data_IF_959040284558
#
_entry.id   IF_959040284558
#
_cell.length_a   1.000
_cell.length_b   1.000
_cell.length_c   1.000
_cell.angle_alpha   90.00
_cell.angle_beta   90.00
_cell.angle_gamma   90.00
#
_symmetry.space_group_name_H-M   'P 1'
#
loop_
_entity.id
_entity.type
_entity.pdbx_description
1 polymer ?
#
# COMPACT_ATOMS: atom_id res chain seq x y z
N UNK A 1 2.66 11.68 12.22
CA UNK A 1 2.08 12.58 10.95
C UNK A 1 1.02 13.95 11.25
N UNK A 2 0.67 14.48 10.37
CA UNK A 2 -0.26 15.04 10.53
C UNK A 2 -1.60 15.07 10.37
N UNK A 3 -2.30 13.83 9.75
CA UNK A 3 -3.39 13.54 9.07
C UNK A 3 -4.37 13.20 10.16
N UNK A 4 -5.37 13.75 10.20
CA UNK A 4 -6.20 12.98 11.31
C UNK A 4 -6.95 11.32 10.76
N UNK A 5 -7.22 10.63 11.61
CA UNK A 5 -7.60 9.28 11.42
C UNK A 5 -8.88 9.11 10.56
N UNK A 6 -9.67 10.02 10.97
CA UNK A 6 -11.24 10.04 9.68
C UNK A 6 -10.41 10.22 8.08
N UNK A 7 -9.76 11.12 7.91
CA UNK A 7 -9.04 11.66 6.77
C UNK A 7 -8.67 10.44 6.33
N UNK A 8 -7.75 9.68 7.17
CA UNK A 8 -7.08 8.87 6.46
C UNK A 8 -7.76 7.26 6.02
N UNK A 9 -8.89 7.06 6.88
CA UNK A 9 -10.22 6.07 7.04
C UNK A 9 -10.74 6.19 5.85
N UNK A 10 -10.93 7.34 5.25
CA UNK A 10 -12.04 7.86 4.22
C UNK A 10 -10.98 8.15 3.02
N UNK A 11 -9.52 8.61 2.73
CA UNK A 11 -9.27 8.54 1.59
C UNK A 11 -8.42 7.10 1.13
N UNK A 12 -8.08 6.05 2.25
CA UNK A 12 -8.06 4.75 2.04
C UNK A 12 -9.08 4.15 1.83
N UNK A 13 -10.05 4.05 2.17
CA UNK A 13 -11.57 3.63 1.52
C UNK A 13 -11.77 4.24 -0.41
N UNK A 14 -11.52 5.39 -0.45
CA UNK A 14 -11.50 6.15 -1.68
C UNK A 14 -10.89 5.30 -2.59
N UNK A 15 -9.33 5.33 -2.33
CA UNK A 15 -8.15 5.15 -2.68
C UNK A 15 -8.14 3.33 -3.12
N UNK A 16 -8.83 2.43 -2.43
CA UNK A 16 -8.15 1.02 -2.49
C UNK A 16 -8.81 0.45 -3.18
N UNK A 17 -9.98 0.69 -4.10
CA UNK A 17 -10.39 -0.16 -5.31
C UNK A 17 -9.70 0.27 -6.26
N UNK A 18 -8.72 1.41 -6.19
CA UNK A 18 -8.06 2.12 -7.78
C UNK A 18 -7.13 1.36 -6.94
N UNK A 19 -5.85 0.75 -5.98
CA UNK A 19 -4.93 0.43 -6.21
C UNK A 19 -5.21 -1.07 -6.62
N UNK A 20 -6.20 -1.50 -5.68
CA UNK A 20 -6.64 -2.79 -6.45
C UNK A 20 -6.53 -3.40 -8.17
N UNK A 21 -7.61 -2.53 -8.33
CA UNK A 21 -7.38 -2.63 -9.97
C UNK A 21 -5.96 -2.32 -10.60
N UNK A 22 -4.96 -1.03 -10.24
CA UNK A 22 -3.74 -1.21 -10.73
C UNK A 22 -2.94 -2.43 -10.75
N UNK A 23 -3.28 -2.99 -9.30
CA UNK A 23 -2.48 -4.35 -9.07
C UNK A 23 -2.77 -5.86 -9.59
N UNK A 24 -3.96 -5.65 -10.33
CA UNK A 24 -4.43 -6.61 -10.76
C UNK A 24 -4.29 -6.58 -12.58
N UNK A 25 -3.89 -5.52 -13.21
CA UNK A 25 -3.61 -5.06 -14.25
C UNK A 25 -1.82 -5.78 -14.21
N UNK A 26 -1.20 -5.21 -13.16
CA UNK A 26 0.00 -5.43 -13.10
C UNK A 26 0.42 -6.85 -12.63
N UNK A 27 -0.37 -7.72 -12.24
CA UNK A 27 -0.14 -9.31 -12.19
C UNK A 27 -1.12 -9.99 -13.20
N UNK A 28 -1.66 -9.80 -14.48
CA UNK A 28 -1.92 -9.67 -15.78
C UNK A 28 -0.53 -9.44 -16.55
N UNK A 29 0.40 -8.51 -16.46
CA UNK A 29 1.47 -7.97 -16.95
C UNK A 29 2.74 -9.12 -16.51
N UNK A 30 2.63 -9.24 -15.25
CA UNK A 30 3.65 -10.22 -14.77
C UNK A 30 4.29 -11.11 -14.99
N UNK A 31 3.84 -12.62 -15.99
CA UNK A 31 4.50 -13.25 -16.33
C UNK A 31 5.33 -12.98 -17.23
N UNK A 32 5.02 -11.96 -18.59
CA UNK A 32 5.52 -11.65 -19.42
C UNK A 32 7.16 -10.42 -18.93
N UNK A 33 6.44 -9.45 -18.38
CA UNK A 33 7.88 -8.77 -17.58
C UNK A 33 8.49 -9.79 -17.02
N UNK A 34 8.59 -10.85 -16.13
CA UNK A 34 9.42 -11.36 -15.45
C UNK A 34 9.97 -12.42 -16.58
N UNK A 35 9.60 -12.84 -17.22
CA UNK A 35 10.23 -13.73 -18.46
C UNK A 35 11.39 -12.95 -18.84
N UNK A 36 11.12 -11.57 -18.89
CA UNK A 36 12.62 -10.13 -19.22
C UNK A 36 13.40 -9.99 -18.26
N UNK A 37 13.30 -10.30 -16.71
CA UNK A 37 13.86 -9.63 -15.65
C UNK A 37 14.31 -11.23 -14.71
N UNK A 38 14.84 -11.97 -15.34
CA UNK A 38 15.44 -13.17 -13.79
C UNK A 38 14.11 -14.05 -13.86
N UNK A 39 13.68 -14.57 -14.46
CA UNK A 39 12.73 -15.59 -14.55
C UNK A 39 12.62 -16.31 -13.07
N UNK A 40 13.90 -16.73 -12.68
CA UNK A 40 14.64 -17.79 -11.97
C UNK A 40 14.36 -17.53 -10.49
N UNK A 41 15.37 -15.83 -10.65
CA UNK A 41 15.25 -15.20 -9.17
C UNK A 41 13.86 -14.98 -8.64
N UNK A 42 13.52 -16.01 -7.47
CA UNK A 42 12.46 -15.25 -6.62
C UNK A 42 12.75 -15.83 -5.19
N UNK A 43 13.65 -14.96 -4.48
CA UNK A 43 14.03 -15.79 -3.33
C UNK A 43 13.10 -15.76 -2.27
N UNK A 44 11.83 -14.94 -2.21
CA UNK A 44 10.51 -15.86 -1.71
C UNK A 44 10.31 -17.56 -1.79
N UNK A 45 10.09 -17.50 -2.75
CA UNK A 45 9.76 -19.27 -3.41
C UNK A 45 11.28 -19.89 -2.72
N UNK A 46 12.41 -19.49 -2.87
CA UNK A 46 14.28 -20.25 -3.23
C UNK A 46 14.89 -18.96 -1.69
N UNK A 47 14.50 -19.34 -0.85
CA UNK A 47 15.43 -18.16 0.17
C UNK A 47 17.01 -18.22 -0.13
N UNK A 48 17.80 -19.24 -0.57
CA UNK A 48 18.86 -18.98 -0.83
C UNK A 48 19.74 -17.92 -2.09
N UNK A 49 18.54 -17.52 -2.31
CA UNK A 49 18.89 -16.74 -3.66
C UNK A 49 18.94 -15.07 -3.18
N UNK A 50 18.58 -14.70 -1.91
CA UNK A 50 18.74 -13.91 -0.64
C UNK A 50 19.96 -13.24 -1.09
N UNK A 51 20.03 -12.16 -1.21
CA UNK A 51 21.13 -11.40 -0.73
C UNK A 51 21.58 -10.18 0.36
N UNK A 52 20.10 -10.36 0.99
CA UNK A 52 20.20 -9.62 2.04
C UNK A 52 20.52 -9.70 3.22
N UNK A 53 21.06 -8.89 3.85
CA UNK A 53 21.69 -9.39 5.14
C UNK A 53 20.68 -10.44 6.21
N UNK A 54 21.03 -10.83 7.48
CA UNK A 54 20.52 -11.29 8.18
C UNK A 54 20.78 -9.91 9.92
N UNK A 55 19.47 -9.85 9.77
CA UNK A 55 19.34 -8.93 10.82
C UNK A 55 18.97 -10.39 12.75
N UNK A 56 19.24 -9.62 13.72
CA UNK A 56 19.28 -10.33 14.96
C UNK A 56 17.51 -9.34 15.10
N UNK A 57 16.80 -10.49 16.11
CA UNK A 57 15.93 -9.68 16.68
C UNK A 57 16.00 -8.51 17.70
N UNK A 58 16.97 -8.75 18.30
CA UNK A 58 17.58 -8.11 19.81
C UNK A 58 17.93 -6.39 18.90
N UNK A 59 18.42 -6.28 17.69
CA UNK A 59 18.47 -4.84 17.25
C UNK A 59 17.01 -4.42 16.62
N UNK A 60 16.15 -5.41 17.02
CA UNK A 60 15.00 -4.47 16.36
C UNK A 60 14.25 -3.98 17.90
N UNK A 61 13.42 -3.00 17.43
CA UNK A 61 12.75 -2.17 18.58
C UNK A 61 11.23 -2.09 18.18
N UNK A 62 10.00 -2.41 19.68
CA UNK A 62 8.80 -2.35 19.41
C UNK A 62 8.59 -0.86 18.81
N UNK A 63 7.59 -1.09 17.87
CA UNK A 63 6.90 0.17 16.97
C UNK A 63 5.40 0.37 17.76
N UNK A 64 5.28 1.12 18.32
CA UNK A 64 3.66 1.54 19.15
C UNK A 64 3.05 2.20 18.14
N UNK A 65 1.78 2.32 17.51
CA UNK A 65 1.11 3.12 16.76
C UNK A 65 0.58 4.44 17.53
N UNK A 66 0.54 4.04 19.05
CA UNK A 66 0.04 5.27 19.60
C UNK A 66 0.81 6.41 19.57
N UNK A 67 2.30 5.87 19.87
CA UNK A 67 3.61 6.81 19.43
C UNK A 67 3.41 8.12 18.32
N UNK A 68 2.63 7.26 17.21
CA UNK A 68 2.66 8.11 16.20
C UNK A 68 1.37 9.42 16.19
N UNK A 69 0.76 9.24 17.25
CA UNK A 69 -0.70 10.09 17.62
C UNK A 69 -0.25 10.95 18.21
N UNK A 70 -0.59 12.18 17.76
CA UNK A 70 -0.11 13.76 18.84
C UNK A 70 -1.06 14.64 18.07
N UNK A 71 -2.33 14.52 17.48
CA UNK A 71 -3.32 15.09 16.69
C UNK A 71 -4.62 15.30 17.66
N UNK A 72 -4.67 16.22 17.96
CA UNK A 72 -6.22 16.74 18.05
C UNK A 72 -7.10 17.05 17.09
N UNK A 73 -8.27 16.32 17.28
CA UNK A 73 -9.60 16.00 16.53
C UNK A 73 -10.34 16.96 16.99
N UNK A 74 -10.64 17.35 17.93
CA UNK A 74 -12.15 17.99 18.11
C UNK A 74 -12.83 19.33 17.57
N UNK A 75 -12.30 19.61 16.23
CA UNK A 75 -12.63 20.87 15.43
C UNK A 75 -12.88 19.96 13.75
N UNK A 76 -13.22 19.11 13.79
CA UNK A 76 -13.19 18.73 12.17
C UNK A 76 -14.52 17.72 12.22
N UNK A 77 -15.43 18.24 11.47
CA UNK A 77 -16.54 18.01 10.99
C UNK A 77 -16.77 16.69 9.63
N UNK A 78 -17.30 15.29 9.72
CA UNK A 78 -17.33 14.51 8.33
C UNK A 78 -18.52 15.06 7.55
N UNK A 79 -18.47 15.54 6.29
CA UNK A 79 -18.78 15.71 5.45
C UNK A 79 -19.70 14.55 4.55
N UNK A 80 -20.72 14.80 4.72
CA UNK A 80 -21.62 13.10 4.15
C UNK A 80 -21.80 13.18 2.76
N UNK A 81 -21.43 12.06 2.09
CA UNK A 81 -21.44 11.36 0.57
C UNK A 81 -22.14 12.22 -0.41
N UNK A 82 -21.75 12.12 -1.30
CA UNK A 82 -22.29 12.84 -2.93
C UNK A 82 -21.07 11.19 -3.38
N UNK A 83 -21.97 10.51 -4.35
CA UNK A 83 -22.20 8.93 -4.98
C UNK A 83 -21.06 9.81 -5.95
N UNK A 84 -19.60 8.47 -5.92
CA UNK A 84 -19.05 8.63 -7.04
C UNK A 84 -19.36 8.53 -8.66
N UNK A 85 -19.81 9.09 -8.94
CA UNK A 85 -19.46 9.18 -11.13
C UNK A 85 -18.01 9.53 -10.96
N UNK A 86 -17.00 8.63 -11.02
CA UNK A 86 -15.61 8.86 -11.78
C UNK A 86 -16.08 8.23 -12.88
N UNK A 87 -16.37 8.74 -14.07
CA UNK A 87 -16.63 8.73 -15.35
C UNK A 87 -14.58 8.40 -15.91
N UNK A 88 -15.11 7.05 -16.87
CA UNK A 88 -13.85 6.69 -17.08
C UNK A 88 -13.36 7.17 -18.26
N UNK A 89 -12.04 7.36 -18.28
CA UNK A 89 -11.21 8.10 -19.35
C UNK A 89 -9.79 7.48 -18.81
N UNK A 90 -8.97 6.70 -19.23
CA UNK A 90 -7.64 6.50 -20.66
C UNK A 90 -8.26 4.89 -21.05
N UNK A 91 -8.34 5.26 -22.67
CA UNK A 91 -7.83 4.54 -23.43
C UNK A 91 -5.95 5.76 -23.51
N UNK A 92 -5.44 4.47 -23.79
CA UNK A 92 -4.82 3.25 -24.43
C UNK A 92 -3.85 2.64 -24.13
#
# INVERSE_FOLDING_TARGET
>A
GSLPKWVVNKSSQFLAPKALKKMHRACLQYPEWKQKHQPHHKPWLFPEQSRLPLLTLAELSLQHADSLENIDESSLAETKDDRGDASDDDSV
#
